data_IF_290293305760
#
_entry.id   IF_290293305760
#
_cell.length_a   1.000
_cell.length_b   1.000
_cell.length_c   1.000
_cell.angle_alpha   90.00
_cell.angle_beta   90.00
_cell.angle_gamma   90.00
#
_symmetry.space_group_name_H-M   'P 1'
#
loop_
_entity.id
_entity.type
_entity.pdbx_description
1 polymer ?
#
# COMPACT_ATOMS: atom_id res chain seq x y z
N UNK A 1 104.51 24.01 -52.66
CA UNK A 1 102.89 24.70 -52.74
C UNK A 1 101.99 24.25 -52.15
N UNK A 2 101.72 25.17 -50.84
CA UNK A 2 100.45 24.46 -50.30
C UNK A 2 99.53 24.46 -50.73
N UNK A 3 98.46 23.59 -50.19
CA UNK A 3 97.17 23.39 -50.32
C UNK A 3 96.00 24.07 -49.11
N UNK A 4 95.14 24.78 -49.61
CA UNK A 4 94.51 25.24 -48.73
C UNK A 4 93.94 24.48 -48.17
N UNK A 5 93.30 24.52 -46.74
CA UNK A 5 92.43 24.05 -45.38
C UNK A 5 91.12 24.52 -45.87
N UNK A 6 90.28 23.21 -46.11
CA UNK A 6 88.26 22.96 -46.23
C UNK A 6 87.87 23.78 -44.96
N UNK A 7 87.04 24.66 -44.75
CA UNK A 7 86.27 25.34 -43.73
C UNK A 7 85.35 24.53 -43.44
N UNK A 8 84.69 24.34 -42.77
CA UNK A 8 83.21 23.29 -42.04
C UNK A 8 81.82 24.22 -42.01
N UNK A 9 80.93 23.05 -42.66
CA UNK A 9 79.68 23.66 -43.12
C UNK A 9 79.36 24.42 -42.12
N UNK A 10 78.74 25.83 -42.68
CA UNK A 10 77.98 26.22 -41.55
C UNK A 10 76.10 25.43 -40.96
N UNK A 11 76.17 25.36 -39.60
CA UNK A 11 74.62 25.36 -39.44
C UNK A 11 73.11 25.84 -39.94
N UNK A 12 72.87 25.59 -41.00
CA UNK A 12 71.34 26.47 -41.65
C UNK A 12 70.54 26.29 -41.06
N UNK A 13 70.67 27.46 -39.68
CA UNK A 13 69.48 27.52 -38.93
C UNK A 13 67.88 27.44 -39.82
N UNK A 14 67.32 26.74 -39.53
CA UNK A 14 65.89 26.94 -40.23
C UNK A 14 65.57 27.70 -39.48
N UNK A 15 65.04 29.47 -40.03
CA UNK A 15 63.97 30.33 -39.70
C UNK A 15 62.81 29.57 -39.39
N UNK A 16 62.02 29.18 -38.18
CA UNK A 16 60.90 28.82 -38.02
C UNK A 16 60.19 30.22 -38.57
N UNK A 17 58.89 29.82 -39.64
CA UNK A 17 58.21 30.89 -39.85
C UNK A 17 57.11 30.70 -38.66
N UNK A 18 57.00 31.78 -38.08
CA UNK A 18 55.53 32.06 -37.27
C UNK A 18 54.28 32.09 -37.88
N UNK A 19 53.30 31.33 -37.02
CA UNK A 19 52.03 31.65 -37.49
C UNK A 19 51.27 32.73 -38.15
N UNK A 20 50.45 32.41 -39.03
CA UNK A 20 49.53 33.92 -39.41
C UNK A 20 48.75 33.83 -38.90
N UNK A 21 48.02 34.86 -38.35
CA UNK A 21 46.94 35.61 -37.73
C UNK A 21 46.00 34.52 -37.94
N UNK A 22 45.81 34.31 -39.47
CA UNK A 22 44.40 33.25 -40.08
C UNK A 22 44.80 31.91 -39.24
N UNK A 23 45.40 31.88 -39.09
CA UNK A 23 46.18 30.40 -38.51
C UNK A 23 45.55 30.04 -37.48
N UNK A 24 45.89 31.27 -36.60
CA UNK A 24 45.69 31.61 -35.08
C UNK A 24 44.25 31.35 -34.81
N UNK A 25 43.43 32.61 -35.66
CA UNK A 25 42.04 32.43 -36.22
C UNK A 25 41.31 30.81 -35.75
N UNK A 26 41.71 30.15 -36.94
CA UNK A 26 41.56 28.80 -37.30
C UNK A 26 41.21 27.89 -36.41
N UNK A 27 42.95 28.18 -35.80
CA UNK A 27 43.36 27.00 -34.78
C UNK A 27 42.38 27.10 -33.70
N UNK A 28 41.76 28.53 -32.73
CA UNK A 28 41.13 28.59 -31.81
C UNK A 28 39.69 28.16 -32.21
N UNK A 29 39.59 28.25 -33.46
CA UNK A 29 37.88 28.28 -33.97
C UNK A 29 37.43 26.61 -33.98
N UNK A 30 38.60 26.03 -34.16
CA UNK A 30 38.33 24.39 -34.58
C UNK A 30 38.45 24.26 -33.43
N UNK A 31 39.74 24.16 -32.33
CA UNK A 31 39.32 24.07 -30.55
C UNK A 31 38.61 24.41 -29.90
N UNK A 32 37.88 25.33 -30.47
CA UNK A 32 36.51 25.60 -29.79
C UNK A 32 35.28 25.02 -30.18
N UNK A 33 34.68 24.58 -31.63
CA UNK A 33 34.05 23.93 -32.35
C UNK A 33 34.16 22.13 -31.49
N UNK A 34 35.24 21.39 -31.39
CA UNK A 34 35.84 20.09 -30.73
C UNK A 34 35.32 20.26 -29.22
N UNK A 35 35.22 21.35 -28.67
CA UNK A 35 35.10 21.34 -27.00
C UNK A 35 33.74 21.25 -26.98
N UNK A 36 33.11 22.07 -27.72
CA UNK A 36 31.19 22.26 -27.90
C UNK A 36 30.56 21.10 -28.32
N UNK A 37 30.92 20.37 -29.52
CA UNK A 37 31.24 18.83 -29.48
C UNK A 37 31.02 17.71 -28.33
N UNK A 38 32.35 18.05 -27.64
CA UNK A 38 32.21 16.83 -26.65
C UNK A 38 31.26 17.21 -25.11
N UNK A 39 31.31 19.06 -24.85
CA UNK A 39 30.28 18.71 -24.37
C UNK A 39 28.55 18.87 -24.12
N UNK A 40 28.38 18.88 -25.74
CA UNK A 40 26.92 18.46 -25.89
C UNK A 40 26.87 16.80 -26.05
N UNK A 41 27.92 16.18 -25.94
CA UNK A 41 27.66 14.87 -26.15
C UNK A 41 27.91 13.85 -24.62
N UNK A 42 28.77 14.88 -23.59
CA UNK A 42 28.38 14.59 -22.22
C UNK A 42 27.59 15.18 -21.68
N UNK A 43 26.90 16.43 -21.89
CA UNK A 43 25.50 16.49 -21.68
C UNK A 43 24.41 15.65 -21.78
N UNK A 44 24.28 15.23 -22.69
CA UNK A 44 23.48 13.86 -23.02
C UNK A 44 23.57 13.06 -22.34
N UNK A 45 24.62 12.36 -22.62
CA UNK A 45 25.20 11.39 -21.67
C UNK A 45 24.91 11.43 -20.17
N UNK A 46 25.24 12.45 -19.28
CA UNK A 46 24.91 12.86 -17.94
C UNK A 46 23.47 12.86 -17.82
N UNK A 47 22.63 13.53 -18.91
CA UNK A 47 21.41 13.95 -18.62
C UNK A 47 20.37 12.15 -19.11
N UNK A 48 21.24 11.38 -19.71
CA UNK A 48 20.47 10.20 -19.70
C UNK A 48 20.74 9.14 -18.86
N UNK A 49 21.74 9.35 -18.18
CA UNK A 49 22.18 8.86 -16.61
C UNK A 49 21.76 9.09 -15.63
N UNK A 50 21.21 10.21 -15.46
CA UNK A 50 20.30 11.02 -14.33
C UNK A 50 19.01 9.71 -14.45
N UNK A 51 18.42 10.00 -16.10
CA UNK A 51 17.01 9.59 -16.24
C UNK A 51 17.39 8.08 -15.97
N UNK A 52 18.17 7.78 -16.25
CA UNK A 52 18.37 6.11 -15.90
C UNK A 52 17.64 5.95 -14.63
N UNK A 53 18.96 6.25 -13.68
CA UNK A 53 18.86 6.34 -12.47
C UNK A 53 17.49 6.24 -12.06
N UNK A 54 16.55 8.11 -11.74
CA UNK A 54 15.29 8.44 -11.57
C UNK A 54 14.23 7.25 -11.71
N UNK A 55 14.47 6.75 -13.16
CA UNK A 55 13.49 5.55 -13.68
C UNK A 55 13.84 4.41 -12.80
N UNK A 56 15.16 4.01 -12.61
CA UNK A 56 15.25 2.82 -11.53
C UNK A 56 14.94 3.08 -10.26
N UNK A 57 15.36 4.03 -9.46
CA UNK A 57 14.57 4.80 -8.13
C UNK A 57 12.92 4.55 -8.32
N UNK A 58 12.29 4.95 -8.93
CA UNK A 58 10.73 5.30 -9.23
C UNK A 58 10.61 3.54 -9.01
N UNK A 59 11.36 2.72 -10.12
CA UNK A 59 10.72 1.14 -10.09
C UNK A 59 10.95 0.36 -8.87
N UNK A 60 11.71 0.68 -7.89
CA UNK A 60 12.73 -0.09 -6.91
C UNK A 60 11.58 0.60 -5.90
N UNK A 61 11.39 1.76 -5.63
CA UNK A 61 10.10 2.32 -4.92
C UNK A 61 8.86 2.00 -4.94
N UNK A 62 8.69 1.78 -6.25
CA UNK A 62 6.74 1.19 -6.93
C UNK A 62 7.09 -0.68 -6.06
N UNK A 63 8.01 -1.06 -6.26
CA UNK A 63 8.26 -2.64 -6.17
C UNK A 63 7.81 -2.35 -4.09
N UNK A 64 8.55 -2.16 -4.05
CA UNK A 64 8.85 -1.77 -2.44
C UNK A 64 7.19 -1.79 -1.87
N UNK A 65 6.81 -0.64 -2.12
CA UNK A 65 5.30 -0.62 -1.72
C UNK A 65 4.34 -1.35 -1.77
N UNK A 66 4.17 -1.79 -3.36
CA UNK A 66 3.45 -2.96 -3.70
C UNK A 66 3.67 -4.05 -2.75
N UNK A 67 5.05 -4.70 -2.54
CA UNK A 67 5.40 -5.91 -2.38
C UNK A 67 5.00 -5.35 -0.30
N UNK A 68 5.03 -4.68 0.36
CA UNK A 68 4.91 -3.91 1.82
C UNK A 68 3.66 -4.66 1.62
N UNK A 69 2.63 -3.58 0.60
CA UNK A 69 0.97 -4.05 0.57
C UNK A 69 0.65 -5.10 0.55
N UNK A 70 1.17 -5.90 -0.42
CA UNK A 70 0.83 -7.55 -1.04
C UNK A 70 1.12 -8.39 0.60
N UNK A 71 1.83 -8.04 1.17
CA UNK A 71 2.37 -8.68 2.37
C UNK A 71 1.21 -8.77 3.81
N UNK A 72 0.94 -7.47 3.94
CA UNK A 72 0.20 -7.11 5.06
C UNK A 72 -1.48 -7.46 4.49
N UNK A 73 -2.10 -7.66 3.00
CA UNK A 73 -3.35 -7.61 2.69
C UNK A 73 -3.25 -9.44 2.64
N UNK A 74 -1.99 -10.03 1.92
CA UNK A 74 -2.39 -11.28 2.08
C UNK A 74 -2.31 -11.98 3.89
N UNK A 75 -2.28 -11.15 4.46
CA UNK A 75 -2.90 -11.65 5.85
C UNK A 75 -3.84 -11.02 6.71
N UNK A 76 -4.81 -9.87 5.92
CA UNK A 76 -6.37 -9.33 5.84
C UNK A 76 -6.94 -10.30 6.53
N UNK A 77 -7.81 -10.33 7.24
CA UNK A 77 -8.54 -11.22 7.96
C UNK A 77 -8.32 -12.29 8.11
N UNK A 78 -6.87 -12.68 8.76
CA UNK A 78 -6.85 -13.73 9.74
C UNK A 78 -7.09 -13.63 10.86
N UNK A 79 -7.91 -14.78 11.54
CA UNK A 79 -8.55 -14.75 12.84
C UNK A 79 -9.73 -13.69 12.74
N UNK A 80 -10.35 -12.93 11.91
CA UNK A 80 -11.82 -12.81 11.71
C UNK A 80 -12.34 -13.03 10.39
N UNK A 81 -11.79 -14.47 10.23
CA UNK A 81 -12.37 -15.45 8.89
C UNK A 81 -13.51 -16.40 9.23
N UNK A 82 -14.75 -15.41 10.17
CA UNK A 82 -16.01 -16.43 10.50
C UNK A 82 -17.60 -15.20 10.04
N UNK A 83 -17.91 -16.14 9.24
CA UNK A 83 -19.31 -15.75 8.30
C UNK A 83 -20.02 -14.86 10.12
N UNK A 84 -19.47 -15.37 11.32
CA UNK A 84 -20.12 -14.65 12.52
C UNK A 84 -19.83 -13.42 12.55
N UNK A 85 -18.85 -12.87 12.32
CA UNK A 85 -17.53 -11.59 13.09
C UNK A 85 -18.25 -10.89 11.50
N UNK A 86 -18.08 -11.23 10.26
CA UNK A 86 -17.77 -10.50 9.31
C UNK A 86 -18.77 -9.10 9.11
N UNK A 87 -18.62 -8.24 8.85
CA UNK A 87 -19.74 -6.69 8.83
C UNK A 87 -19.86 -6.68 10.51
N UNK A 88 -20.02 -7.18 11.56
CA UNK A 88 -19.54 -6.33 12.93
C UNK A 88 -19.20 -5.11 13.09
N UNK A 89 -19.77 -4.64 13.90
CA UNK A 89 -19.40 -3.61 14.72
C UNK A 89 -18.07 -3.58 15.51
N UNK A 90 -17.06 -3.24 15.56
CA UNK A 90 -16.03 -3.57 16.25
C UNK A 90 -15.54 -1.97 16.95
N UNK A 91 -15.28 -1.86 18.11
CA UNK A 91 -14.88 -0.56 19.34
C UNK A 91 -13.62 -1.20 19.80
N UNK A 92 -12.86 0.17 19.45
CA UNK A 92 -11.29 0.15 19.97
C UNK A 92 -11.13 0.96 20.65
N UNK A 93 -10.07 0.82 21.58
CA UNK A 93 -9.82 1.95 22.43
C UNK A 93 -8.99 3.16 22.16
N UNK A 94 -8.11 3.27 21.11
CA UNK A 94 -7.80 4.29 20.73
C UNK A 94 -8.34 5.55 20.07
N UNK A 95 -10.00 5.40 19.66
CA UNK A 95 -10.76 6.38 19.39
C UNK A 95 -12.05 5.91 19.40
N UNK A 96 -12.48 7.00 19.06
CA UNK A 96 -14.08 6.75 19.16
C UNK A 96 -15.33 6.23 18.14
N UNK A 97 -14.37 6.33 16.94
CA UNK A 97 -14.86 5.41 15.46
C UNK A 97 -15.00 3.82 16.21
N UNK A 98 -15.79 3.58 15.46
CA UNK A 98 -16.08 2.28 15.13
C UNK A 98 -15.70 1.67 13.85
N UNK A 99 -15.37 0.38 13.85
CA UNK A 99 -14.99 -0.48 12.64
C UNK A 99 -16.00 -1.39 12.05
N UNK A 100 -16.13 -1.30 10.56
CA UNK A 100 -16.55 -2.32 10.68
C UNK A 100 -15.43 -4.32 9.89
N UNK A 101 -16.49 -4.51 10.25
CA UNK A 101 -14.69 -6.16 11.02
C UNK A 101 -15.10 -6.51 9.28
N UNK A 102 -14.15 -6.43 8.72
CA UNK A 102 -13.59 -6.48 7.15
C UNK A 102 -12.22 -7.20 7.00
N UNK A 103 -11.81 -7.41 5.92
CA UNK A 103 -10.46 -8.36 5.84
C UNK A 103 -9.53 -6.77 5.15
N UNK A 104 -10.26 -5.82 4.32
CA UNK A 104 -9.87 -4.71 3.98
C UNK A 104 -10.99 -3.61 3.36
N UNK A 105 -10.74 -2.43 3.47
CA UNK A 105 -11.42 -1.61 3.12
C UNK A 105 -11.12 -0.63 2.18
N UNK A 106 -11.28 0.27 1.64
CA UNK A 106 -11.22 0.92 0.86
C UNK A 106 -11.80 2.84 0.83
N UNK A 107 -10.77 3.59 0.89
CA UNK A 107 -11.65 4.01 0.87
C UNK A 107 -12.79 4.52 1.66
N UNK A 108 -12.16 4.15 3.28
CA UNK A 108 -13.46 4.69 4.79
C UNK A 108 -12.57 6.21 5.66
N UNK A 109 -13.24 7.42 4.50
CA UNK A 109 -13.15 8.59 4.93
C UNK A 109 -13.21 9.01 6.17
N UNK A 110 -13.95 8.15 7.11
CA UNK A 110 -14.39 8.58 8.35
C UNK A 110 -12.71 8.19 9.42
N UNK A 111 -12.64 7.37 9.01
CA UNK A 111 -11.13 6.21 10.02
C UNK A 111 -10.00 6.56 9.22
N UNK A 112 -9.28 6.73 7.65
CA UNK A 112 -8.69 7.30 7.00
C UNK A 112 -8.77 8.63 6.35
N UNK A 113 -8.22 9.30 6.91
CA UNK A 113 -8.63 10.82 6.32
C UNK A 113 -7.76 10.87 4.63
N UNK A 114 -8.05 11.75 3.88
CA UNK A 114 -7.46 11.98 2.72
C UNK A 114 -6.68 11.94 2.81
N UNK A 115 -5.89 11.50 1.65
CA UNK A 115 -4.32 11.18 1.38
C UNK A 115 -3.86 12.71 0.45
N UNK A 116 -3.09 12.16 -0.38
CA UNK A 116 -2.84 13.33 -1.94
C UNK A 116 -4.22 12.92 -2.52
N UNK A 117 -4.65 13.86 -3.65
CA UNK A 117 -5.66 14.12 -4.14
C UNK A 117 -5.25 12.91 -5.11
N UNK A 118 -6.97 12.44 -5.12
CA UNK A 118 -7.31 11.12 -6.30
C UNK A 118 -5.96 9.87 -6.06
N UNK A 119 -6.08 9.94 -4.78
CA UNK A 119 -4.98 8.56 -4.43
C UNK A 119 -6.47 7.59 -3.51
N UNK A 120 -5.94 6.53 -3.35
CA UNK A 120 -7.19 5.55 -2.64
C UNK A 120 -6.46 5.64 -0.80
N UNK A 121 -7.24 5.21 0.03
CA UNK A 121 -6.89 4.87 1.12
C UNK A 121 -7.09 3.30 1.32
N UNK A 122 -6.04 2.39 2.07
CA UNK A 122 -6.86 1.01 2.55
C UNK A 122 -6.62 1.22 4.10
N UNK A 123 -7.96 0.55 4.85
CA UNK A 123 -7.86 -0.41 6.04
C UNK A 123 -7.54 -1.77 5.56
N UNK A 124 -6.87 -2.45 6.74
CA UNK A 124 -6.70 -3.39 6.82
C UNK A 124 -6.19 -3.66 8.06
N UNK A 125 -7.41 -5.28 8.40
CA UNK A 125 -7.54 -6.29 9.55
C UNK A 125 -6.64 -7.00 9.51
N UNK A 126 -5.83 -7.47 10.38
CA UNK A 126 -5.51 -9.12 11.01
C UNK A 126 -4.91 -9.18 12.07
N UNK A 127 -5.34 -10.63 11.96
CA UNK A 127 -4.93 -11.31 13.60
C UNK A 127 -3.46 -12.45 13.43
N UNK A 128 -3.28 -12.92 14.06
CA UNK A 128 -2.58 -13.82 13.93
C UNK A 128 -2.20 -15.25 15.02
N UNK A 129 -3.61 -15.10 15.71
CA UNK A 129 -4.02 -16.45 16.41
C UNK A 129 -4.05 -17.85 14.78
N UNK A 130 -3.67 -18.50 14.94
CA UNK A 130 -3.50 -20.06 14.59
C UNK A 130 -4.30 -20.96 14.77
N UNK A 131 -5.44 -20.72 15.50
CA UNK A 131 -6.53 -21.73 16.05
C UNK A 131 -8.42 -21.92 15.30
N UNK A 132 -9.07 -22.12 15.72
CA UNK A 132 -10.15 -21.75 15.08
C UNK A 132 -10.71 -20.48 15.10
N UNK A 133 -11.23 -20.10 13.53
CA UNK A 133 -11.47 -18.99 13.56
C UNK A 133 -12.95 -19.10 13.66
N UNK A 134 -13.82 -19.72 14.22
CA UNK A 134 -15.37 -20.10 14.31
C UNK A 134 -15.40 -19.78 15.94
N UNK A 135 -14.56 -19.25 16.48
CA UNK A 135 -14.35 -19.10 18.39
C UNK A 135 -14.53 -20.04 19.34
N UNK A 136 -14.35 -19.69 20.44
CA UNK A 136 -14.65 -20.85 21.26
C UNK A 136 -15.99 -20.38 22.17
N UNK A 137 -16.75 -21.96 22.67
CA UNK A 137 -18.19 -21.64 23.35
C UNK A 137 -17.60 -21.45 24.52
N UNK A 138 -18.50 -19.89 24.79
CA UNK A 138 -18.51 -19.76 26.18
C UNK A 138 -19.50 -20.34 27.44
N UNK A 139 -18.95 -21.13 28.10
CA UNK A 139 -19.97 -21.32 29.19
C UNK A 139 -20.69 -20.78 30.12
N UNK A 140 -20.04 -19.44 30.49
CA UNK A 140 -19.95 -18.79 31.59
C UNK A 140 -19.73 -17.14 30.98
N UNK A 141 -20.53 -16.37 31.26
CA UNK A 141 -19.63 -14.86 31.25
C UNK A 141 -20.01 -14.16 32.43
N UNK A 142 -19.26 -13.09 33.00
CA UNK A 142 -19.17 -12.25 34.13
C UNK A 142 -18.56 -10.73 33.73
N UNK A 143 -18.91 -9.72 34.85
CA UNK A 143 -17.97 -8.91 34.23
C UNK A 143 -16.90 -8.70 34.61
N UNK A 144 -16.09 -8.93 33.23
CA UNK A 144 -14.35 -8.98 33.26
C UNK A 144 -14.22 -10.09 33.13
N UNK A 145 -14.73 -11.08 33.07
CA UNK A 145 -14.12 -12.34 32.31
C UNK A 145 -14.84 -13.43 31.92
N UNK A 146 -14.72 -14.67 31.17
CA UNK A 146 -15.57 -15.59 29.90
C UNK A 146 -14.64 -16.82 30.48
N UNK A 147 -15.81 -18.22 30.94
CA UNK A 147 -15.28 -19.21 31.01
C UNK A 147 -15.51 -19.92 29.76
N UNK A 148 -13.81 -20.31 29.16
CA UNK A 148 -14.38 -20.95 27.84
C UNK A 148 -14.02 -22.60 27.25
N UNK A 149 -14.70 -22.93 26.43
CA UNK A 149 -14.47 -24.23 26.51
C UNK A 149 -12.67 -24.83 26.40
N UNK A 150 -12.02 -24.01 25.63
CA UNK A 150 -10.76 -24.80 25.27
C UNK A 150 -9.63 -23.75 25.85
N UNK A 151 -9.28 -23.76 27.40
CA UNK A 151 -8.74 -22.89 27.89
C UNK A 151 -7.22 -22.74 27.00
N UNK A 152 -6.76 -23.52 26.43
CA UNK A 152 -5.27 -23.67 25.75
C UNK A 152 -5.41 -22.96 24.17
N UNK A 153 -6.90 -22.54 24.06
CA UNK A 153 -6.59 -21.96 22.77
C UNK A 153 -6.29 -20.23 23.23
N UNK A 154 -6.26 -19.75 24.31
CA UNK A 154 -5.89 -18.54 25.13
C UNK A 154 -4.75 -17.71 25.91
N UNK A 155 -3.79 -17.03 25.24
CA UNK A 155 -2.86 -16.86 26.49
C UNK A 155 -3.14 -15.18 26.80
N UNK A 156 -2.01 -15.15 27.72
CA UNK A 156 -2.42 -13.47 28.47
C UNK A 156 -1.80 -12.42 27.40
N UNK A 157 -2.54 -11.44 26.96
CA UNK A 157 -2.03 -10.94 26.44
C UNK A 157 -2.47 -10.89 24.65
N UNK A 158 -3.40 -11.85 24.45
CA UNK A 158 -4.06 -11.96 23.45
C UNK A 158 -5.13 -10.77 23.35
N UNK A 159 -5.20 -10.63 22.07
CA UNK A 159 -6.50 -9.74 21.73
C UNK A 159 -7.85 -10.98 21.49
N UNK A 160 -8.96 -10.39 21.85
CA UNK A 160 -10.04 -10.83 22.12
C UNK A 160 -11.33 -10.08 21.31
N UNK A 161 -12.45 -10.63 20.75
CA UNK A 161 -13.61 -10.20 21.21
C UNK A 161 -14.81 -11.41 21.20
N UNK A 162 -15.70 -10.49 22.20
CA UNK A 162 -16.93 -12.05 22.42
C UNK A 162 -18.08 -11.64 21.55
N UNK A 163 -18.69 -12.42 20.49
CA UNK A 163 -19.25 -12.72 19.73
C UNK A 163 -20.55 -13.27 19.78
N UNK A 164 -21.37 -13.50 18.28
CA UNK A 164 -22.51 -14.21 18.35
C UNK A 164 -21.84 -15.50 17.62
N UNK A 165 -22.38 -17.01 17.57
CA UNK A 165 -22.44 -18.19 17.47
C UNK A 165 -22.99 -18.60 15.78
N UNK A 166 -23.58 -17.22 15.36
CA UNK A 166 -24.34 -17.46 14.57
C UNK A 166 -24.35 -15.92 13.44
N UNK A 167 -24.28 -15.72 12.11
CA UNK A 167 -24.16 -14.79 11.76
C UNK A 167 -25.99 -13.77 11.87
N UNK A 168 -25.41 -12.35 12.38
CA UNK A 168 -26.18 -11.04 12.37
C UNK A 168 -26.76 -11.13 11.15
N UNK A 169 -28.26 -11.29 10.62
CA UNK A 169 -28.54 -11.32 9.40
C UNK A 169 -29.71 -10.05 9.17
N UNK A 170 -28.97 -8.60 8.75
CA UNK A 170 -30.14 -7.27 8.80
C UNK A 170 -29.16 -6.19 9.07
N UNK A 171 -29.11 -5.33 8.11
CA UNK A 171 -28.74 -3.84 8.14
C UNK A 171 -28.85 -3.27 8.93
N UNK A 172 -28.11 -2.65 10.06
CA UNK A 172 -28.44 -2.03 11.20
C UNK A 172 -28.65 -3.11 12.66
N UNK A 173 -28.72 -4.25 12.40
CA UNK A 173 -28.33 -5.47 13.33
C UNK A 173 -27.15 -5.93 13.44
N UNK A 174 -26.09 -5.52 12.98
CA UNK A 174 -25.00 -6.34 12.94
C UNK A 174 -24.16 -6.40 14.44
N UNK A 175 -23.39 -7.38 14.44
CA UNK A 175 -23.90 -7.57 15.81
C UNK A 175 -22.37 -6.20 16.62
N UNK A 176 -22.04 -5.89 17.67
CA UNK A 176 -21.33 -4.76 18.01
C UNK A 176 -20.09 -5.90 19.14
N UNK A 177 -19.11 -5.68 18.78
CA UNK A 177 -18.09 -6.23 19.43
C UNK A 177 -17.08 -5.43 20.09
N UNK A 178 -16.27 -5.33 21.30
CA UNK A 178 -15.66 -4.96 22.04
C UNK A 178 -14.15 -5.34 22.01
N UNK A 179 -13.40 -4.76 21.57
CA UNK A 179 -11.90 -5.26 21.77
C UNK A 179 -11.53 -5.23 23.15
N UNK A 180 -11.22 -6.39 23.40
CA UNK A 180 -10.55 -6.98 24.75
C UNK A 180 -8.82 -7.46 24.49
N UNK A 181 -8.38 -7.67 25.87
CA UNK A 181 -7.21 -8.29 25.98
C UNK A 181 -7.65 -8.94 27.05
N UNK A 182 -6.83 -10.20 26.78
CA UNK A 182 -6.63 -11.64 27.80
C UNK A 182 -5.66 -11.16 28.63
N UNK A 183 -5.84 -10.97 30.05
CA UNK A 183 -5.16 -10.36 31.17
C UNK A 183 -4.09 -11.64 31.92
N UNK A 184 -5.26 -12.56 32.18
CA UNK A 184 -4.88 -14.04 32.87
C UNK A 184 -5.96 -14.78 32.55
N UNK A 185 -5.44 -16.27 32.66
CA UNK A 185 -6.12 -17.86 32.35
C UNK A 185 -6.09 -18.56 34.18
N UNK A 186 -7.36 -18.46 34.17
CA UNK A 186 -7.39 -19.47 35.20
C UNK A 186 -8.38 -20.74 35.40
N UNK A 187 -7.48 -22.08 34.89
CA UNK A 187 -8.16 -22.97 34.32
C UNK A 187 -9.14 -22.79 32.93
N UNK A 188 -10.48 -22.65 33.23
CA UNK A 188 -11.45 -22.47 31.71
C UNK A 188 -11.62 -20.82 31.74
N UNK A 189 -11.55 -20.06 33.19
CA UNK A 189 -11.69 -19.22 33.35
C UNK A 189 -10.81 -17.75 32.64
N UNK A 190 -10.87 -16.86 31.43
CA UNK A 190 -10.06 -16.13 31.43
C UNK A 190 -10.58 -14.68 31.77
N UNK A 191 -9.67 -13.94 32.44
CA UNK A 191 -9.73 -12.54 32.97
C UNK A 191 -9.35 -11.69 31.97
N UNK A 192 -10.64 -10.82 31.61
CA UNK A 192 -10.54 -9.78 30.45
C UNK A 192 -10.18 -8.36 31.43
N UNK A 193 -9.46 -7.60 30.39
CA UNK A 193 -9.55 -6.20 30.32
C UNK A 193 -9.76 -5.21 29.01
N UNK A 194 -10.76 -4.49 28.82
CA UNK A 194 -11.24 -3.80 27.87
C UNK A 194 -10.21 -2.54 27.39
N UNK A 195 -10.12 -3.18 26.07
CA UNK A 195 -9.33 -2.54 25.35
C UNK A 195 -9.88 -0.85 24.47
N UNK A 196 -11.39 -1.64 24.20
CA UNK A 196 -12.43 -0.76 23.27
C UNK A 196 -13.34 -0.35 24.56
N UNK A 197 -13.94 0.93 24.09
CA UNK A 197 -14.89 1.69 24.95
C UNK A 197 -16.31 1.01 24.75
N UNK A 198 -16.66 0.04 23.92
CA UNK A 198 -17.48 -0.54 23.54
C UNK A 198 -18.16 -1.63 24.75
N UNK A 199 -19.65 -1.91 24.38
CA UNK A 199 -19.99 -3.47 24.97
C UNK A 199 -20.12 -3.88 23.72
N UNK A 200 -19.93 -5.30 23.93
CA UNK A 200 -20.64 -6.91 22.93
C UNK A 200 -21.69 -6.84 23.20
N UNK A 201 -22.62 -6.72 21.76
CA UNK A 201 -23.64 -7.17 21.98
C UNK A 201 -24.29 -8.89 22.61
N UNK A 202 -23.18 -9.68 22.29
CA UNK A 202 -23.25 -10.96 22.27
C UNK A 202 -22.17 -11.73 23.05
N UNK A 203 -22.07 -12.56 23.98
CA UNK A 203 -20.85 -13.24 25.08
C UNK A 203 -21.04 -15.31 24.46
N UNK A 204 -21.88 -15.24 23.43
CA UNK A 204 -21.99 -16.76 23.21
C UNK A 204 -20.40 -17.07 22.89
N UNK A 205 -19.82 -16.66 22.02
CA UNK A 205 -18.77 -17.47 21.55
C UNK A 205 -17.39 -16.47 22.17
N UNK A 206 -16.03 -16.86 22.12
CA UNK A 206 -14.69 -15.88 22.30
C UNK A 206 -13.77 -16.05 20.73
N UNK A 207 -13.75 -15.17 20.52
CA UNK A 207 -12.86 -15.37 19.29
C UNK A 207 -11.32 -14.41 19.70
N UNK A 208 -10.31 -15.85 19.74
CA UNK A 208 -9.07 -15.25 19.68
C UNK A 208 -8.21 -14.74 18.25
N UNK A 209 -8.14 -13.61 18.31
CA UNK A 209 -7.29 -12.59 17.40
C UNK A 209 -6.15 -12.76 17.57
N UNK A 210 -5.49 -13.29 18.57
CA UNK A 210 -4.30 -13.40 19.16
C UNK A 210 -3.10 -12.39 19.26
N UNK A 211 -2.14 -12.54 20.05
CA UNK A 211 -1.04 -11.03 20.06
C UNK A 211 -0.96 -10.18 19.84
N UNK A 212 -1.07 -10.61 18.26
CA UNK A 212 -0.68 -9.29 16.74
C UNK A 212 -1.15 -9.15 16.55
N UNK A 213 -3.16 -8.91 16.69
CA UNK A 213 -3.81 -8.12 16.39
C UNK A 213 -3.53 -6.61 15.99
N UNK A 214 -4.06 -6.32 14.95
CA UNK A 214 -3.50 -5.44 14.01
C UNK A 214 -4.71 -4.73 13.54
N UNK A 215 -4.68 -3.20 13.05
CA UNK A 215 -5.79 -2.58 12.59
C UNK A 215 -4.87 -1.26 11.59
N UNK A 216 -3.76 -1.54 10.33
CA UNK A 216 -3.12 -0.90 9.29
C UNK A 216 -4.21 0.35 8.90
N UNK A 217 -3.99 1.64 8.96
CA UNK A 217 -4.65 2.38 7.67
C UNK A 217 -3.27 2.68 7.06
N UNK A 218 -3.18 3.13 5.60
CA UNK A 218 -2.66 3.45 4.42
C UNK A 218 -3.38 4.38 3.82
N UNK A 219 -2.39 5.70 3.32
CA UNK A 219 -2.64 6.92 2.58
C UNK A 219 -1.18 6.94 1.60
N UNK A 220 -1.52 7.41 0.70
CA UNK A 220 -0.28 8.34 0.28
C UNK A 220 -0.31 9.94 0.96
N UNK A 221 1.03 10.38 1.39
CA UNK A 221 0.99 11.58 1.90
C UNK A 221 2.08 12.53 1.57
N UNK A 222 1.97 13.71 1.10
CA UNK A 222 2.93 14.46 0.60
C UNK A 222 4.06 13.22 -0.74
N UNK A 223 3.44 12.67 -1.62
CA UNK A 223 4.47 11.85 -2.77
C UNK A 223 5.05 10.59 -1.45
N UNK A 224 4.45 10.00 -0.32
CA UNK A 224 5.06 8.75 0.36
C UNK A 224 3.91 7.91 0.90
N UNK A 225 3.93 7.25 0.27
CA UNK A 225 2.99 5.50 0.86
C UNK A 225 3.05 5.84 2.28
N UNK A 226 2.22 6.28 3.67
CA UNK A 226 2.20 6.32 4.74
C UNK A 226 1.47 5.47 5.18
N UNK A 227 1.67 4.49 6.74
CA UNK A 227 1.17 3.59 7.47
C UNK A 227 0.87 3.95 9.10
N UNK A 228 -0.12 3.90 9.71
CA UNK A 228 -0.71 4.35 10.68
C UNK A 228 -1.33 2.49 11.02
N UNK A 229 -0.54 2.44 12.62
CA UNK A 229 -1.51 1.70 13.57
C UNK A 229 -2.37 1.79 14.41
N UNK A 230 -3.89 1.57 14.20
CA UNK A 230 -5.06 2.11 14.68
C UNK A 230 -4.89 1.36 15.96
N UNK A 231 -4.14 0.90 16.70
CA UNK A 231 -3.93 0.02 18.01
C UNK A 231 -2.45 1.07 18.61
N UNK A 232 -1.66 1.75 17.79
CA UNK A 232 -0.72 2.00 18.64
C UNK A 232 -1.46 4.01 18.52
N UNK A 233 -2.40 4.17 17.73
CA UNK A 233 -2.43 6.02 17.51
C UNK A 233 -3.81 5.68 17.01
N UNK A 234 -4.61 6.85 16.97
CA UNK A 234 -5.93 7.24 16.55
C UNK A 234 -5.37 7.82 14.64
N UNK A 235 -5.60 6.98 13.61
CA UNK A 235 -5.12 7.71 12.34
C UNK A 235 -6.26 8.34 11.90
N UNK A 236 -7.35 8.91 12.22
CA UNK A 236 -8.01 9.90 12.46
C UNK A 236 -7.42 11.28 12.16
N UNK A 237 -6.00 11.37 12.95
CA UNK A 237 -5.90 12.72 13.40
C UNK A 237 -4.20 12.72 13.48
N UNK A 238 -3.98 13.59 13.53
CA UNK A 238 -2.39 13.78 13.34
C UNK A 238 -1.41 13.22 12.13
N UNK A 239 -2.52 13.23 10.59
CA UNK A 239 -2.21 13.38 9.34
C UNK A 239 -0.68 13.91 9.01
N UNK A 240 -0.26 14.43 9.91
CA UNK A 240 1.50 15.36 9.08
C UNK A 240 2.06 14.86 10.57
N UNK A 241 1.91 13.98 11.43
CA UNK A 241 2.73 13.47 12.29
C UNK A 241 3.44 12.33 11.64
N UNK A 242 4.67 12.51 11.52
CA UNK A 242 5.45 11.42 11.26
C UNK A 242 5.40 10.18 12.14
N UNK A 243 5.40 10.07 13.79
CA UNK A 243 5.05 9.45 14.31
C UNK A 243 3.61 8.94 14.65
N UNK A 244 2.67 9.16 13.93
CA UNK A 244 1.73 8.35 13.58
C UNK A 244 1.10 7.74 12.06
N UNK A 245 1.88 8.59 11.19
CA UNK A 245 1.64 8.11 9.94
C UNK A 245 3.14 8.20 8.95
N UNK A 246 3.58 7.04 9.93
CA UNK A 246 5.18 6.65 9.12
C UNK A 246 5.13 6.49 8.01
N UNK A 247 6.30 7.03 7.32
CA UNK A 247 6.36 6.67 5.62
C UNK A 247 7.32 5.26 5.40
N UNK A 248 6.41 4.46 4.59
CA UNK A 248 7.20 2.88 4.59
C UNK A 248 7.47 3.15 3.00
N UNK A 249 6.84 3.81 1.87
CA UNK A 249 7.46 3.83 0.81
C UNK A 249 7.34 5.11 0.06
N UNK A 250 8.74 5.82 -0.21
CA UNK A 250 8.94 7.24 -0.59
C UNK A 250 8.47 7.38 -2.64
N UNK A 251 8.10 8.31 -2.76
CA UNK A 251 8.06 9.05 -4.00
C UNK A 251 6.85 8.08 -4.49
N UNK A 252 5.98 7.65 -4.01
CA UNK A 252 4.46 6.99 -4.13
C UNK A 252 3.69 8.47 -4.43
N UNK A 253 3.06 8.49 -5.77
CA UNK A 253 2.21 9.82 -6.01
C UNK A 253 0.75 9.63 -6.43
N UNK A 254 0.39 7.98 -6.06
CA UNK A 254 -0.94 7.36 -6.51
C UNK A 254 -1.06 5.91 -5.88
N UNK A 255 -2.13 5.85 -5.06
CA UNK A 255 -2.44 4.26 -4.70
C UNK A 255 -3.72 4.45 -4.80
N UNK A 256 -4.30 2.96 -5.69
CA UNK A 256 -5.54 2.66 -6.44
C UNK A 256 -5.52 1.67 -5.98
N UNK A 257 -6.96 1.28 -5.80
CA UNK A 257 -7.50 -0.29 -5.48
C UNK A 257 -9.20 -0.46 -5.82
N UNK A 258 -9.30 -2.11 -5.70
CA UNK A 258 -10.71 -2.47 -6.00
C UNK A 258 -10.96 -3.28 -5.46
N UNK A 259 -11.76 -4.22 -4.62
CA UNK A 259 -12.49 -5.21 -4.56
C UNK A 259 -12.48 -6.06 -5.94
N UNK A 260 -11.92 -7.10 -5.64
CA UNK A 260 -12.39 -8.42 -6.42
C UNK A 260 -13.84 -9.33 -5.69
N UNK A 261 -14.57 -9.45 -6.98
CA UNK A 261 -16.02 -10.53 -6.28
C UNK A 261 -15.84 -11.31 -6.74
N UNK A 262 -15.89 -12.47 -6.15
CA UNK A 262 -16.79 -13.58 -6.38
C UNK A 262 -17.97 -13.94 -7.08
N UNK A 263 -18.32 -15.14 -7.88
CA UNK A 263 -19.81 -15.27 -8.49
C UNK A 263 -19.91 -16.18 -7.36
N UNK A 264 -21.35 -15.78 -7.08
CA UNK A 264 -22.27 -16.61 -5.68
C UNK A 264 -22.21 -18.30 -6.09
N UNK A 265 -22.21 -19.00 -5.44
CA UNK A 265 -22.33 -20.56 -6.34
C UNK A 265 -21.31 -20.99 -4.83
N UNK A 266 -22.09 -22.58 -4.23
CA UNK A 266 -21.59 -23.49 -3.36
C UNK A 266 -20.36 -24.24 -3.46
N UNK A 267 -19.99 -24.19 -5.15
CA UNK A 267 -18.97 -25.08 -5.31
C UNK A 267 -17.68 -24.27 -5.67
N UNK A 268 -16.72 -24.53 -4.53
CA UNK A 268 -15.32 -23.85 -4.84
C UNK A 268 -14.47 -23.97 -6.39
N UNK A 269 -14.78 -25.16 -6.97
CA UNK A 269 -14.40 -25.16 -8.06
C UNK A 269 -14.67 -24.44 -9.23
N UNK A 270 -15.65 -24.06 -9.11
CA UNK A 270 -15.80 -22.96 -10.24
C UNK A 270 -16.95 -21.71 -9.63
N UNK A 271 -15.98 -21.18 -8.63
CA UNK A 271 -15.68 -20.27 -7.75
C UNK A 271 -14.78 -19.22 -8.44
N UNK A 272 -15.38 -18.37 -9.41
CA UNK A 272 -14.63 -17.17 -10.66
C UNK A 272 -14.51 -15.96 -9.80
N UNK A 273 -13.64 -15.30 -10.36
CA UNK A 273 -13.57 -13.87 -10.15
C UNK A 273 -14.76 -13.14 -10.96
N UNK A 274 -15.73 -12.46 -10.54
CA UNK A 274 -17.36 -11.94 -11.24
C UNK A 274 -16.56 -10.72 -11.60
N UNK A 275 -15.67 -9.54 -11.35
CA UNK A 275 -15.38 -8.32 -11.29
C UNK A 275 -14.57 -7.67 -10.59
N UNK A 276 -14.68 -6.50 -10.79
CA UNK A 276 -13.59 -5.48 -9.53
C UNK A 276 -14.58 -4.67 -9.43
N UNK A 277 -14.42 -3.25 -8.55
CA UNK A 277 -15.31 -2.46 -8.52
C UNK A 277 -14.61 -1.35 -6.93
N UNK A 278 -15.22 -0.02 -6.58
CA UNK A 278 -14.82 0.35 -5.50
C UNK A 278 -15.86 0.59 -4.44
N UNK A 279 -16.88 -0.77 -4.59
CA UNK A 279 -17.79 -0.22 -3.94
C UNK A 279 -18.24 -1.15 -2.71
N UNK A 280 -17.88 -0.30 -1.38
CA UNK A 280 -17.76 -1.05 -0.31
C UNK A 280 -19.26 -1.57 0.30
N UNK A 281 -19.33 -2.55 0.74
CA UNK A 281 -20.11 -3.42 1.29
C UNK A 281 -20.94 -3.12 2.53
N UNK A 282 -22.17 -2.57 2.08
CA UNK A 282 -22.92 -1.88 2.97
C UNK A 282 -24.58 -2.64 3.58
N UNK A 283 -24.26 -3.74 2.97
CA UNK A 283 -25.59 -4.47 3.55
C UNK A 283 -26.92 -4.29 2.79
N UNK A 284 -28.15 -4.77 2.28
CA UNK A 284 -29.15 -4.67 2.30
C UNK A 284 -30.10 -5.24 3.05
N UNK A 285 -31.46 -4.38 2.85
CA UNK A 285 -32.41 -5.06 3.98
C UNK A 285 -33.57 -6.07 2.93
N UNK A 286 -33.13 -6.43 1.55
CA UNK A 286 -33.76 -7.48 0.92
C UNK A 286 -33.39 -8.61 1.31
N UNK A 287 -34.36 -9.76 1.24
CA UNK A 287 -34.06 -11.47 1.66
C UNK A 287 -33.37 -12.23 0.63
N UNK A 288 -33.05 -12.39 -0.83
CA UNK A 288 -32.19 -12.62 -1.70
C UNK A 288 -30.83 -11.93 -1.95
N UNK A 289 -29.66 -12.70 -1.18
CA UNK A 289 -29.02 -12.71 -1.45
C UNK A 289 -27.71 -10.96 -0.75
N UNK A 290 -28.44 -10.88 0.32
CA UNK A 290 -27.77 -9.26 0.68
C UNK A 290 -27.41 -9.10 1.79
N UNK A 291 -27.35 -9.93 2.34
CA UNK A 291 -26.68 -9.75 4.38
C UNK A 291 -25.20 -9.37 4.18
N UNK A 292 -24.94 -8.56 4.37
CA UNK A 292 -23.62 -8.22 4.91
C UNK A 292 -22.41 -8.88 5.23
N UNK A 293 -22.29 -10.14 5.45
CA UNK A 293 -21.36 -10.72 6.18
C UNK A 293 -21.21 -11.37 5.07
N UNK A 294 -22.09 -11.40 3.79
CA UNK A 294 -21.95 -12.72 2.60
C UNK A 294 -21.58 -11.32 1.52
N UNK A 295 -21.72 -10.53 1.90
CA UNK A 295 -20.84 -9.29 0.89
C UNK A 295 -19.74 -9.09 0.86
N UNK A 296 -19.34 -9.73 2.20
CA UNK A 296 -17.79 -9.59 2.60
C UNK A 296 -17.36 -11.01 2.35
N UNK A 297 -18.00 -11.58 2.32
CA UNK A 297 -17.51 -12.79 2.16
C UNK A 297 -17.17 -13.32 0.95
N UNK A 298 -18.50 -12.62 -0.45
CA UNK A 298 -17.73 -12.62 -1.79
C UNK A 298 -16.29 -11.71 -1.82
N UNK A 299 -16.41 -10.82 -1.31
CA UNK A 299 -14.77 -9.75 -1.48
C UNK A 299 -13.61 -11.21 -1.51
N UNK A 300 -13.32 -11.41 -2.35
CA UNK A 300 -11.93 -12.38 -2.73
C UNK A 300 -10.53 -12.22 -3.08
N UNK A 301 -10.86 -11.05 -3.37
CA UNK A 301 -9.10 -10.33 -3.66
C UNK A 301 -9.28 -8.82 -3.64
N UNK A 302 -8.13 -8.11 -3.31
CA UNK A 302 -8.02 -6.29 -3.74
C UNK A 302 -6.86 -6.63 -4.83
N UNK A 303 -7.16 -5.75 -5.99
CA UNK A 303 -6.63 -5.71 -7.10
C UNK A 303 -6.20 -4.20 -6.75
N UNK A 304 -4.93 -3.67 -7.48
CA UNK A 304 -4.35 -2.42 -6.60
C UNK A 304 -3.35 -2.08 -7.23
N UNK A 305 -3.08 -1.29 -7.73
CA UNK A 305 -1.69 -0.17 -8.41
C UNK A 305 -1.06 0.82 -7.53
N UNK A 306 0.43 0.93 -7.86
CA UNK A 306 0.97 1.75 -6.83
C UNK A 306 1.83 2.63 -8.05
N UNK A 307 1.90 3.85 -7.90
CA UNK A 307 2.69 4.52 -8.92
C UNK A 307 3.73 5.17 -8.29
N UNK A 308 5.25 5.17 -8.47
CA UNK A 308 6.28 5.16 -7.97
C UNK A 308 6.73 6.26 -9.05
N UNK A 309 7.22 7.63 -8.61
CA UNK A 309 7.52 8.81 -9.30
C UNK A 309 9.29 9.00 -9.30
N UNK A 310 9.83 9.23 -10.69
CA UNK A 310 11.23 9.53 -10.68
C UNK A 310 11.90 10.73 -10.05
N UNK A 311 12.99 10.81 -8.94
CA UNK A 311 13.26 11.91 -7.97
C UNK A 311 13.79 13.10 -9.31
N UNK A 312 14.27 12.91 -10.21
CA UNK A 312 14.70 13.25 -11.56
C UNK A 312 13.46 14.20 -12.06
N UNK A 313 13.36 15.81 -12.04
CA UNK A 313 12.70 16.24 -12.92
C UNK A 313 13.26 16.71 -14.28
N UNK A 314 12.31 15.93 -15.41
CA UNK A 314 12.72 16.53 -16.63
C UNK A 314 11.86 17.01 -17.55
N UNK A 315 12.08 18.71 -17.66
CA UNK A 315 11.45 19.71 -18.55
C UNK A 315 11.51 19.23 -19.87
N UNK A 316 10.00 19.95 -20.47
CA UNK A 316 9.79 19.03 -21.89
C UNK A 316 10.94 20.07 -22.94
N UNK A 317 11.17 19.02 -23.33
CA UNK A 317 12.23 18.95 -24.70
C UNK A 317 11.29 19.45 -26.04
N UNK A 318 11.65 20.53 -26.93
CA UNK A 318 10.72 20.86 -28.07
C UNK A 318 9.31 20.60 -28.19
N UNK A 319 8.81 21.12 -27.01
CA UNK A 319 6.99 20.82 -26.87
C UNK A 319 6.67 19.60 -26.78
N UNK A 320 7.65 18.94 -25.90
CA UNK A 320 7.26 17.61 -25.52
C UNK A 320 7.40 17.22 -23.73
N UNK A 321 6.62 16.81 -23.27
CA UNK A 321 6.74 16.68 -21.78
C UNK A 321 7.40 15.13 -21.43
N UNK A 322 7.82 15.09 -20.40
CA UNK A 322 8.26 13.94 -19.68
C UNK A 322 7.26 12.38 -20.11
N UNK A 323 5.85 13.29 -19.24
CA UNK A 323 5.18 12.00 -19.77
C UNK A 323 3.64 13.13 -19.84
N UNK A 324 2.87 12.50 -21.56
CA UNK A 324 1.79 13.52 -21.69
C UNK A 324 0.55 12.94 -21.46
N UNK A 325 0.65 11.59 -20.77
CA UNK A 325 -0.81 10.97 -20.72
C UNK A 325 -0.33 10.41 -19.00
N UNK A 326 -1.39 10.30 -17.81
CA UNK A 326 -1.72 9.60 -16.72
C UNK A 326 -0.89 8.16 -17.45
N UNK A 327 -0.41 7.57 -16.55
CA UNK A 327 0.34 6.01 -16.38
C UNK A 327 -1.26 5.52 -16.08
N UNK A 328 -1.49 4.57 -17.17
CA UNK A 328 -2.43 3.23 -17.05
C UNK A 328 -2.45 2.15 -16.63
N UNK A 329 -3.21 1.38 -15.60
CA UNK A 329 -3.44 0.24 -15.03
C UNK A 329 -4.67 -0.16 -15.02
N UNK A 330 -4.56 -1.76 -14.52
CA UNK A 330 -6.03 -2.65 -15.08
C UNK A 330 -7.05 -2.33 -15.02
N UNK A 331 -7.20 -0.97 -13.76
CA UNK A 331 -8.46 -0.60 -13.31
C UNK A 331 -8.92 0.57 -13.60
N UNK A 332 -8.35 1.05 -15.10
CA UNK A 332 -8.32 2.55 -15.37
C UNK A 332 -10.13 2.82 -15.88
N UNK A 333 -11.00 1.91 -16.18
CA UNK A 333 -12.07 1.99 -16.39
C UNK A 333 -12.88 2.68 -15.23
N UNK A 334 -12.48 2.13 -14.14
CA UNK A 334 -13.56 2.47 -12.63
C UNK A 334 -12.78 3.68 -11.92
N UNK A 335 -11.39 3.06 -11.59
CA UNK A 335 -10.34 3.70 -11.02
C UNK A 335 -8.96 4.36 -11.59
N UNK A 336 -9.12 5.27 -12.78
CA UNK A 336 -7.90 5.72 -13.22
C UNK A 336 -7.17 6.68 -12.31
N UNK A 337 -5.42 6.06 -12.77
CA UNK A 337 -5.27 7.16 -12.16
C UNK A 337 -5.20 8.56 -12.37
N UNK A 338 -5.26 9.63 -11.44
CA UNK A 338 -5.19 11.09 -12.17
C UNK A 338 -4.07 11.45 -11.17
N UNK A 339 -3.42 12.27 -11.79
CA UNK A 339 -1.89 13.00 -11.70
C UNK A 339 -2.50 14.55 -11.64
N UNK A 340 -3.27 14.85 -12.26
CA UNK A 340 -3.89 16.13 -12.21
C UNK A 340 -4.07 17.48 -10.88
N UNK A 341 -3.73 16.54 -10.33
CA UNK A 341 -3.86 17.33 -8.50
C UNK A 341 -2.23 17.96 -8.31
N UNK A 342 -1.12 17.17 -8.93
CA UNK A 342 0.22 17.63 -9.03
C UNK A 342 0.95 18.24 -10.29
N UNK A 343 0.79 20.10 -9.70
CA UNK A 343 1.13 21.09 -11.42
C UNK A 343 1.97 20.46 -12.27
N UNK A 344 3.59 20.07 -12.09
CA UNK A 344 4.24 19.28 -12.87
C UNK A 344 4.30 18.20 -12.92
N UNK A 345 3.34 17.15 -13.06
CA UNK A 345 3.26 16.18 -13.10
C UNK A 345 3.61 15.33 -14.18
N UNK A 346 3.44 16.49 -15.48
CA UNK A 346 3.94 15.83 -16.57
C UNK A 346 5.49 16.19 -17.38
N UNK A 347 6.28 17.12 -15.81
CA UNK A 347 7.42 16.67 -16.14
C UNK A 347 8.89 15.13 -15.14
N UNK A 348 7.63 14.40 -14.78
CA UNK A 348 8.66 13.11 -14.18
C UNK A 348 8.29 11.89 -15.21
N UNK A 349 8.81 10.81 -15.09
CA UNK A 349 8.27 9.71 -15.21
C UNK A 349 8.43 8.77 -14.10
N UNK A 350 7.15 8.06 -14.75
CA UNK A 350 6.44 7.06 -13.92
C UNK A 350 6.40 5.22 -13.90
N UNK A 351 6.42 4.63 -12.70
CA UNK A 351 6.45 3.02 -12.81
C UNK A 351 5.30 2.88 -12.10
N UNK A 352 4.52 2.12 -12.90
CA UNK A 352 3.24 1.55 -12.53
C UNK A 352 3.84 0.13 -11.91
N UNK A 353 3.46 -0.28 -10.56
CA UNK A 353 3.32 -1.29 -10.23
C UNK A 353 2.27 -2.00 -9.59
N UNK A 354 1.29 -3.21 -10.30
CA UNK A 354 0.25 -3.18 -9.87
C UNK A 354 -0.26 -5.07 -9.11
N UNK A 355 -0.86 -5.47 -8.47
CA UNK A 355 -1.42 -7.02 -8.31
C UNK A 355 -2.46 -7.01 -8.22
N UNK A 356 -3.31 -8.18 -8.32
CA UNK A 356 -4.41 -8.91 -7.76
C UNK A 356 -3.93 -9.59 -6.64
N UNK A 357 -4.43 -9.53 -5.61
CA UNK A 357 -3.94 -10.53 -4.47
C UNK A 357 -5.21 -11.03 -3.60
N UNK A 358 -5.05 -12.50 -3.78
CA UNK A 358 -6.25 -13.26 -3.26
C UNK A 358 -5.89 -12.99 -1.51
N UNK A 359 -7.27 -12.70 -1.07
CA UNK A 359 -7.25 -12.47 0.19
C UNK A 359 -8.16 -14.06 0.68
N UNK A 360 -6.96 -14.53 1.08
CA UNK A 360 -6.62 -16.29 1.54
C UNK A 360 -7.78 -16.56 1.98
N UNK A 361 -7.74 -15.56 3.39
CA UNK A 361 -8.74 -15.96 4.89
C UNK A 361 -9.98 -15.91 4.41
N UNK A 362 -10.38 -15.28 3.53
CA UNK A 362 -12.02 -14.83 2.72
C UNK A 362 -12.18 -16.30 1.72
N UNK A 363 -11.29 -16.41 1.07
CA UNK A 363 -11.41 -17.96 -0.13
C UNK A 363 -11.87 -19.04 0.69
N UNK A 364 -11.33 -19.18 1.35
CA UNK A 364 -11.89 -20.28 2.99
C UNK A 364 -13.26 -20.47 2.84
N UNK A 365 -13.74 -19.16 3.07
CA UNK A 365 -14.92 -19.07 3.55
C UNK A 365 -15.89 -19.06 2.33
N UNK A 366 -16.34 -20.49 2.27
CA UNK A 366 -17.36 -21.03 1.28
C UNK A 366 -18.59 -20.22 1.44
N UNK A 367 -18.88 -19.37 0.19
CA UNK A 367 -20.34 -18.85 -0.36
C UNK A 367 -21.28 -20.11 -0.04
N UNK A 368 -21.03 -20.78 0.02
CA UNK A 368 -22.52 -21.82 0.21
C UNK A 368 -22.98 -21.68 1.51
N UNK A 369 -23.07 -20.84 2.68
CA UNK A 369 -23.84 -20.16 3.38
C UNK A 369 -24.21 -18.65 3.41
N UNK A 370 -24.27 -18.48 2.30
CA UNK A 370 -24.77 -16.99 1.36
C UNK A 370 -25.72 -17.59 0.02
#
# INVERSE_FOLDING_TARGET
MPSPLSSPPALRQRRVRGFSLVEVMLGILLGMFAVIAVLKVFSQSDTAQRIGNASGEAQVNAAMALDLLSRDIRQAGQSLNSLNLLGCTLSIGTTSQTFVVAPVVVNDTDRVPAGDAHTDTLLVMSGDYGGSPEGDAVSASGTGSVTVTTAGAFTAGDALVLGPISPTALTGTECTLNLQKVSNLSGNTASLSAVGSGTSSDSSAAYNLGAGFSIHAYAVRHGNLTMCDYLAHDCSTGTDDTSVWVPVASQIVSLRAEYGHATAGTDLDTRVLSGYDQSTPAGSSSATASYLYCQWAHVTALRMAVVGRGTTRQREVDGVPATAAAPAWDGDADAAIDLSGLSDWQDYRYRVMQAAIPLRNMLWLGASSC
#
